data_IF_197539157347
#
_entry.id   IF_197539157347
#
_cell.length_a   1.000
_cell.length_b   1.000
_cell.length_c   1.000
_cell.angle_alpha   90.00
_cell.angle_beta   90.00
_cell.angle_gamma   90.00
#
_symmetry.space_group_name_H-M   'P 1'
#
loop_
_entity.id
_entity.type
_entity.pdbx_description
1 polymer ?
#
# COMPACT_ATOMS: atom_id res chain seq x y z
N UNK A 1 18.35 -0.13 10.15
CA UNK A 1 16.68 -0.40 10.43
C UNK A 1 16.82 -0.93 11.40
N UNK A 2 16.26 -0.59 12.97
CA UNK A 2 15.91 -1.52 13.75
C UNK A 2 14.72 -2.69 13.59
N UNK A 3 14.46 -3.54 12.92
CA UNK A 3 13.36 -4.50 12.85
C UNK A 3 12.76 -4.84 14.42
N UNK A 4 13.22 -4.50 15.21
CA UNK A 4 13.26 -4.79 16.28
C UNK A 4 12.57 -4.07 17.58
N UNK A 5 12.72 -2.66 16.89
CA UNK A 5 12.35 -1.50 17.74
C UNK A 5 10.48 -2.09 18.16
N UNK A 6 10.41 -2.07 19.55
CA UNK A 6 9.35 -2.47 19.46
C UNK A 6 8.07 -1.49 19.96
N UNK A 7 8.58 -0.97 19.72
CA UNK A 7 7.82 1.00 20.03
C UNK A 7 6.84 1.73 18.77
N UNK A 8 8.01 1.30 17.94
CA UNK A 8 7.17 1.72 16.32
C UNK A 8 7.67 1.41 15.18
N UNK A 9 6.69 1.14 14.07
CA UNK A 9 7.40 0.62 13.03
C UNK A 9 8.10 1.48 11.88
N UNK A 10 7.95 3.13 11.85
CA UNK A 10 8.39 3.90 11.07
C UNK A 10 9.34 4.82 11.12
N UNK A 11 10.59 4.72 10.90
CA UNK A 11 11.57 5.32 11.36
C UNK A 11 11.53 6.21 9.82
N UNK A 12 12.43 7.80 9.85
CA UNK A 12 12.57 8.68 9.03
C UNK A 12 14.57 8.76 9.26
N UNK A 13 15.15 8.64 8.09
CA UNK A 13 16.43 9.23 8.32
C UNK A 13 16.93 10.46 6.94
N UNK A 14 17.93 10.95 7.21
CA UNK A 14 18.89 11.48 6.37
C UNK A 14 19.58 10.58 4.87
N UNK A 15 19.55 11.27 3.77
CA UNK A 15 20.14 10.88 2.84
C UNK A 15 21.23 11.94 2.43
N UNK A 16 22.63 11.50 2.07
CA UNK A 16 23.53 10.79 2.41
C UNK A 16 23.68 10.57 3.95
N UNK A 17 23.97 11.00 4.58
CA UNK A 17 24.37 10.95 5.96
C UNK A 17 23.94 9.80 6.72
N UNK A 18 22.22 9.69 6.68
CA UNK A 18 21.76 8.13 7.33
C UNK A 18 21.46 8.51 9.13
N UNK A 19 21.12 10.11 9.13
CA UNK A 19 21.38 10.36 10.74
C UNK A 19 19.15 10.17 10.78
N UNK A 20 19.12 10.44 11.94
CA UNK A 20 17.65 9.50 12.40
C UNK A 20 16.95 11.10 12.58
N UNK A 21 15.62 11.11 11.85
CA UNK A 21 14.84 12.22 12.00
C UNK A 21 13.99 12.03 13.01
N UNK A 22 13.14 10.95 13.08
CA UNK A 22 12.11 10.63 13.75
C UNK A 22 11.42 8.89 14.06
N UNK A 23 10.68 8.85 14.93
CA UNK A 23 10.47 7.68 14.99
C UNK A 23 9.00 7.56 14.60
N UNK A 24 7.85 7.00 14.17
CA UNK A 24 6.21 7.54 14.57
C UNK A 24 6.08 6.10 13.98
N UNK A 25 4.30 5.84 14.22
CA UNK A 25 3.78 4.92 13.88
C UNK A 25 3.60 4.07 14.91
N UNK A 26 3.60 4.35 16.47
CA UNK A 26 3.51 3.63 17.38
C UNK A 26 2.80 2.38 17.59
N UNK A 27 3.63 1.19 17.79
CA UNK A 27 2.29 -0.10 18.35
C UNK A 27 1.50 0.30 19.25
N UNK A 28 0.72 -0.60 18.50
CA UNK A 28 -0.70 -0.45 19.48
C UNK A 28 -2.30 -0.63 19.56
N UNK A 29 -3.26 -0.91 19.82
CA UNK A 29 -4.47 -1.26 19.69
C UNK A 29 -5.07 -0.06 19.58
N UNK A 30 -4.25 1.69 20.14
CA UNK A 30 -5.47 2.71 20.38
C UNK A 30 -5.10 3.15 19.13
N UNK A 31 -6.41 4.04 18.37
CA UNK A 31 -6.73 4.95 17.56
C UNK A 31 -5.52 5.34 17.00
N UNK A 32 -5.24 6.16 17.32
CA UNK A 32 -3.22 6.55 17.20
C UNK A 32 -2.44 5.76 17.12
N UNK A 33 -2.33 4.59 17.32
CA UNK A 33 -1.73 3.31 17.39
C UNK A 33 -1.45 2.82 16.06
N UNK A 34 -0.47 1.71 15.53
CA UNK A 34 -0.39 1.31 14.03
C UNK A 34 -0.57 -0.88 14.73
N UNK A 35 -1.17 -1.34 13.98
CA UNK A 35 -0.88 -2.93 14.47
C UNK A 35 -0.44 -3.38 13.02
N UNK A 36 0.04 -3.21 12.37
CA UNK A 36 0.48 -3.61 11.41
C UNK A 36 1.41 -2.61 9.89
N UNK A 37 1.95 -2.30 10.36
CA UNK A 37 2.61 -1.30 9.06
C UNK A 37 3.28 -2.18 7.88
N UNK A 38 2.74 -1.85 7.09
CA UNK A 38 3.47 -2.71 5.66
C UNK A 38 3.62 -2.63 4.52
N UNK A 39 3.27 -1.56 4.11
CA UNK A 39 3.22 -0.46 3.24
C UNK A 39 3.27 0.75 3.16
N UNK A 40 4.87 1.63 2.71
CA UNK A 40 4.67 2.83 2.66
C UNK A 40 5.04 3.73 1.03
N UNK A 41 4.65 4.52 0.90
CA UNK A 41 4.75 5.66 -0.20
C UNK A 41 4.94 7.02 -0.17
N UNK A 42 5.89 7.59 -0.58
CA UNK A 42 6.28 9.29 -0.41
C UNK A 42 5.13 9.70 -1.51
N UNK A 43 4.11 10.72 -0.83
CA UNK A 43 3.89 11.48 -1.15
C UNK A 43 4.23 12.97 -1.87
N UNK A 44 4.96 13.32 -1.20
CA UNK A 44 6.21 14.68 -1.49
C UNK A 44 7.44 14.49 -0.89
N UNK A 45 7.79 15.48 -0.58
CA UNK A 45 9.32 15.74 0.42
C UNK A 45 9.59 15.10 1.23
N UNK A 46 8.24 15.86 2.30
CA UNK A 46 8.08 15.89 3.55
C UNK A 46 7.02 14.97 3.95
N UNK A 47 5.67 13.86 3.15
CA UNK A 47 5.34 13.29 3.30
C UNK A 47 5.03 12.37 2.79
N UNK A 48 4.61 11.11 3.73
CA UNK A 48 4.49 9.89 3.11
C UNK A 48 2.81 9.22 3.41
N UNK A 49 2.38 8.29 2.78
CA UNK A 49 1.12 7.20 3.18
C UNK A 49 1.81 6.00 4.05
N UNK A 50 0.87 5.90 4.86
CA UNK A 50 1.37 4.01 5.13
C UNK A 50 0.09 3.36 5.55
N UNK A 51 0.61 2.13 5.12
CA UNK A 51 -0.74 1.23 4.99
C UNK A 51 -0.39 0.53 6.48
N UNK A 52 -1.76 0.05 7.32
CA UNK A 52 -1.71 -0.32 8.28
C UNK A 52 -2.95 -1.60 7.86
N UNK A 53 -2.41 -2.86 7.53
CA UNK A 53 -3.18 -4.23 6.94
C UNK A 53 -3.98 -4.55 7.55
N UNK A 54 -3.75 -4.50 9.17
CA UNK A 54 -4.75 -5.37 10.23
C UNK A 54 -6.27 -3.97 10.37
N UNK A 55 -5.63 -2.76 10.30
CA UNK A 55 -6.62 -1.71 10.92
C UNK A 55 -7.67 -1.75 9.36
N UNK A 56 -6.91 -2.00 7.98
CA UNK A 56 -7.52 -1.89 7.05
C UNK A 56 -7.71 -0.20 6.98
N UNK A 57 -6.16 0.14 7.16
CA UNK A 57 -6.22 2.30 7.36
C UNK A 57 -5.16 2.24 6.25
N UNK A 58 -5.34 3.58 5.82
CA UNK A 58 -4.40 4.56 4.94
C UNK A 58 -3.99 5.45 5.97
N UNK A 59 -2.88 5.92 6.04
CA UNK A 59 -2.51 7.24 7.28
C UNK A 59 -1.37 8.07 6.22
N UNK A 60 -1.68 9.06 6.16
CA UNK A 60 -0.92 10.28 5.87
C UNK A 60 -0.05 10.76 7.34
N UNK A 61 1.70 11.12 6.99
CA UNK A 61 2.33 11.55 7.91
C UNK A 61 3.12 12.57 7.42
N UNK A 62 3.45 13.72 8.17
CA UNK A 62 4.07 15.01 7.22
C UNK A 62 5.24 14.93 8.81
N UNK A 63 6.77 14.80 7.98
CA UNK A 63 7.95 14.65 8.15
C UNK A 63 8.27 15.90 8.63
N UNK A 64 9.19 16.36 9.46
CA UNK A 64 10.08 17.54 10.02
C UNK A 64 11.30 17.21 10.14
N UNK A 65 12.09 17.71 9.32
CA UNK A 65 14.01 17.27 9.77
C UNK A 65 14.40 18.66 10.49
N UNK A 66 13.23 19.35 10.26
CA UNK A 66 14.08 20.65 11.29
C UNK A 66 13.95 20.43 12.61
N UNK A 67 12.60 19.95 13.19
CA UNK A 67 12.35 19.73 14.58
C UNK A 67 12.53 18.19 14.95
N UNK A 68 12.55 17.19 14.12
CA UNK A 68 12.88 15.76 14.07
C UNK A 68 11.67 15.42 14.50
N UNK A 69 10.10 15.69 13.85
CA UNK A 69 9.36 15.42 14.10
C UNK A 69 8.28 14.53 13.31
N UNK A 70 7.25 13.35 13.16
CA UNK A 70 6.29 13.45 12.49
C UNK A 70 4.61 13.53 12.84
N UNK A 71 3.96 14.04 12.34
CA UNK A 71 2.79 13.70 12.49
C UNK A 71 1.87 13.18 11.61
N UNK A 72 0.74 12.77 12.33
CA UNK A 72 -0.45 11.99 11.44
C UNK A 72 -1.15 13.09 11.21
N UNK A 73 -1.42 13.09 9.87
CA UNK A 73 -2.36 14.33 9.76
C UNK A 73 -3.38 14.35 8.64
N UNK A 74 -3.78 12.52 8.37
CA UNK A 74 -4.80 12.20 7.84
C UNK A 74 -4.80 10.41 7.88
N UNK A 75 -5.94 10.29 7.60
CA UNK A 75 -6.87 8.55 7.96
C UNK A 75 -7.55 8.27 6.88
N UNK A 76 -7.75 7.30 6.41
CA UNK A 76 -8.85 6.72 5.61
C UNK A 76 -8.88 5.21 5.54
N UNK A 77 -9.77 5.05 6.31
CA UNK A 77 -10.25 3.64 6.02
C UNK A 77 -10.78 2.90 4.95
N UNK A 78 -10.15 2.06 4.73
CA UNK A 78 -10.53 1.45 3.47
C UNK A 78 -11.91 0.63 3.76
N UNK A 79 -12.10 0.69 1.75
CA UNK A 79 -13.69 -0.90 1.78
C UNK A 79 -13.60 -1.72 2.37
N UNK A 80 -14.50 -2.37 3.29
CA UNK A 80 -14.44 -3.61 3.71
C UNK A 80 -14.09 -4.79 2.46
N UNK A 81 -14.76 -4.64 1.14
CA UNK A 81 -14.18 -5.07 0.02
C UNK A 81 -12.40 -5.57 0.21
N UNK A 82 -11.57 -4.76 0.32
CA UNK A 82 -10.70 -4.86 0.35
C UNK A 82 -10.12 -5.49 1.21
N UNK A 83 -10.02 -7.03 1.33
CA UNK A 83 -9.71 -7.99 2.82
C UNK A 83 -8.28 -7.78 2.18
N UNK A 84 -7.47 -7.71 3.88
CA UNK A 84 -6.03 -7.59 3.99
C UNK A 84 -5.28 -7.11 2.90
N UNK A 85 -5.59 -5.79 2.32
CA UNK A 85 -4.36 -5.56 1.75
C UNK A 85 -3.47 -5.30 2.18
N UNK A 86 -2.21 -5.45 1.70
CA UNK A 86 -0.69 -5.68 1.76
C UNK A 86 0.08 -5.01 1.04
N UNK A 87 -0.87 -3.91 0.41
CA UNK A 87 0.58 -2.55 -0.68
C UNK A 87 -0.60 -1.98 -1.04
N UNK A 88 0.01 -0.80 -1.51
CA UNK A 88 -1.35 0.32 -2.48
C UNK A 88 -0.27 1.17 -3.38
N UNK A 89 -0.85 1.69 -4.03
CA UNK A 89 -0.04 2.90 -4.91
C UNK A 89 -0.89 3.86 -4.78
N UNK A 90 -0.09 5.32 -4.87
CA UNK A 90 -1.01 6.37 -5.03
C UNK A 90 -1.74 6.81 -5.88
N UNK A 91 -2.58 7.54 -6.47
CA UNK A 91 -2.89 8.08 -8.07
C UNK A 91 -3.04 10.05 -7.08
N UNK A 92 -3.40 9.88 -8.37
CA UNK A 92 -3.85 11.97 -8.25
C UNK A 92 -5.49 12.08 -7.76
N UNK A 93 -6.23 11.03 -7.92
CA UNK A 93 -7.87 11.20 -7.09
C UNK A 93 -7.76 9.90 -6.39
N UNK A 94 -6.90 9.09 -5.80
CA UNK A 94 -7.29 7.99 -4.53
C UNK A 94 -5.89 7.17 -4.69
N UNK A 95 -6.14 5.65 -4.66
CA UNK A 95 -4.91 4.41 -4.36
C UNK A 95 -5.66 3.61 -5.53
N UNK A 96 -4.54 2.78 -6.00
CA UNK A 96 -4.80 1.64 -6.47
C UNK A 96 -3.84 0.58 -5.20
N UNK A 97 -5.08 -0.25 -5.31
CA UNK A 97 -5.04 -1.60 -4.37
C UNK A 97 -4.99 -3.23 -4.84
N UNK A 98 -3.93 -3.69 -4.35
CA UNK A 98 -3.44 -5.18 -4.77
C UNK A 98 -4.98 -6.06 -4.32
N UNK A 99 -5.59 -6.60 -5.24
CA UNK A 99 -6.84 -7.47 -4.55
C UNK A 99 -6.47 -8.74 -4.61
N UNK A 100 -6.22 -9.32 -2.98
CA UNK A 100 -6.27 -10.30 -2.38
C UNK A 100 -7.31 -11.38 -1.91
N UNK A 101 -8.29 -11.42 -2.56
CA UNK A 101 -9.61 -12.09 -2.37
C UNK A 101 -9.20 -13.40 -4.02
N UNK A 102 -9.10 -12.79 -4.85
CA UNK A 102 -8.28 -14.10 -5.93
C UNK A 102 -9.55 -14.00 -6.93
N UNK A 103 -10.29 -12.58 -6.95
CA UNK A 103 -11.27 -12.49 -7.91
C UNK A 103 -10.51 -11.85 -9.15
N UNK A 104 -10.04 -10.58 -8.98
CA UNK A 104 -9.30 -9.18 -9.78
C UNK A 104 -7.85 -8.75 -9.51
N UNK A 105 -7.34 -8.04 -10.47
CA UNK A 105 -5.85 -7.85 -10.10
C UNK A 105 -5.87 -6.63 -9.20
N UNK A 106 -6.52 -5.85 -9.16
CA UNK A 106 -6.29 -4.70 -8.52
C UNK A 106 -7.75 -3.83 -8.19
N UNK A 107 -7.90 -3.02 -7.33
CA UNK A 107 -9.05 -1.78 -7.12
C UNK A 107 -8.55 -0.29 -7.59
N UNK A 108 -9.15 0.02 -7.85
CA UNK A 108 -9.14 1.41 -7.75
C UNK A 108 -10.30 2.02 -6.11
N UNK A 109 -9.37 2.93 -5.58
CA UNK A 109 -10.07 3.18 -4.80
C UNK A 109 -10.13 4.89 -4.45
N UNK A 110 -10.90 5.32 -4.25
CA UNK A 110 -10.96 7.05 -4.11
C UNK A 110 -10.26 7.54 -3.12
N UNK A 111 -10.41 8.57 -2.58
CA UNK A 111 -9.77 9.36 -1.45
C UNK A 111 -10.44 9.25 -0.10
N UNK A 112 -11.35 8.89 -0.32
CA UNK A 112 -12.53 8.64 1.06
C UNK A 112 -11.75 7.11 1.26
N UNK A 113 -11.39 6.37 0.82
CA UNK A 113 -11.22 4.94 0.94
C UNK A 113 -12.21 3.86 0.10
N UNK A 114 -13.25 4.30 -0.29
CA UNK A 114 -13.92 3.73 -0.92
C UNK A 114 -13.83 2.92 -2.19
N UNK A 115 -13.55 1.29 -2.46
CA UNK A 115 -13.44 0.28 -3.85
C UNK A 115 -14.52 1.38 -4.80
N UNK A 116 -14.21 1.60 -5.93
CA UNK A 116 -14.72 2.24 -6.83
C UNK A 116 -14.91 1.21 -8.10
N UNK A 117 -13.60 0.64 -8.55
CA UNK A 117 -13.59 -0.05 -9.40
C UNK A 117 -12.30 -1.30 -9.50
N UNK A 118 -12.87 -2.32 -10.28
CA UNK A 118 -12.10 -3.47 -9.90
C UNK A 118 -11.37 -3.90 -11.58
N UNK A 119 -10.44 -4.52 -11.79
CA UNK A 119 -9.40 -4.47 -13.13
C UNK A 119 -8.58 -5.89 -13.02
N UNK A 120 -8.83 -6.28 -14.43
CA UNK A 120 -8.31 -7.78 -14.40
C UNK A 120 -8.56 -8.60 -14.06
N UNK A 121 -9.07 -9.87 -14.35
CA UNK A 121 -9.36 -11.07 -13.96
C UNK A 121 -7.79 -11.94 -13.74
N UNK A 122 -8.65 -12.89 -12.53
CA UNK A 122 -7.23 -13.63 -12.32
C UNK A 122 -7.71 -15.34 -13.41
N UNK A 123 -7.06 -15.49 -14.39
CA UNK A 123 -7.40 -16.49 -15.43
C UNK A 123 -7.95 -18.00 -14.40
N UNK A 124 -9.23 -18.18 -14.23
CA UNK A 124 -9.57 -19.42 -13.60
C UNK A 124 -9.44 -20.63 -14.01
N UNK A 125 -8.86 -20.59 -15.10
CA UNK A 125 -8.42 -22.18 -15.88
C UNK A 125 -6.98 -22.49 -15.60
N UNK A 126 -6.30 -21.86 -14.83
CA UNK A 126 -5.19 -22.15 -14.22
C UNK A 126 -5.29 -23.14 -12.75
N UNK A 127 -7.10 -22.57 -12.34
CA UNK A 127 -7.04 -23.41 -10.98
C UNK A 127 -7.64 -24.76 -11.57
N UNK A 128 -6.72 -26.19 -10.39
CA UNK A 128 -7.39 -26.76 -10.53
C UNK A 128 -8.94 -27.11 -9.61
N UNK A 129 -9.44 -27.66 -9.83
CA UNK A 129 -11.26 -27.41 -8.89
C UNK A 129 -10.49 -27.19 -7.20
N UNK A 130 -9.21 -28.09 -6.93
CA UNK A 130 -9.27 -28.14 -5.29
C UNK A 130 -8.53 -26.72 -4.82
N UNK A 131 -8.28 -25.57 -5.64
CA UNK A 131 -6.96 -24.40 -5.52
C UNK A 131 -8.36 -23.15 -4.94
N UNK A 132 -8.12 -23.23 -3.29
CA UNK A 132 -8.31 -21.96 -2.60
C UNK A 132 -8.39 -21.06 -3.55
N UNK A 133 -9.54 -19.83 -3.31
CA UNK A 133 -9.21 -18.42 -3.58
C UNK A 133 -7.77 -17.69 -3.04
N UNK A 134 -8.00 -17.71 -1.21
CA UNK A 134 -6.50 -17.32 -0.97
C UNK A 134 -5.22 -17.83 -1.62
N UNK A 135 -5.00 -18.75 -2.27
CA UNK A 135 -3.76 -19.56 -2.44
C UNK A 135 -4.02 -18.94 -3.95
N UNK A 136 -4.98 -18.87 -4.28
CA UNK A 136 -4.92 -18.06 -6.17
C UNK A 136 -4.72 -16.84 -5.72
N UNK A 137 -5.04 -16.22 -5.27
CA UNK A 137 -4.64 -14.28 -4.82
C UNK A 137 -2.97 -14.33 -4.87
N UNK A 138 -2.86 -15.22 -3.74
CA UNK A 138 -1.25 -15.26 -3.56
C UNK A 138 -0.27 -15.57 -4.41
N UNK A 139 -0.81 -16.56 -5.29
CA UNK A 139 -0.05 -16.89 -6.61
C UNK A 139 -0.04 -15.93 -7.43
N UNK A 140 -0.92 -15.52 -7.78
CA UNK A 140 -1.44 -14.07 -8.78
C UNK A 140 -0.70 -12.54 -7.95
N UNK A 141 -0.72 -12.62 -6.94
CA UNK A 141 -0.63 -11.42 -6.35
C UNK A 141 0.29 -10.58 -7.05
N UNK A 142 0.19 -9.20 -7.87
CA UNK A 142 1.00 -8.37 -8.47
C UNK A 142 1.78 -7.58 -7.69
N UNK A 143 2.99 -7.38 -8.37
CA UNK A 143 3.77 -6.50 -8.07
C UNK A 143 3.42 -5.22 -8.96
N UNK A 144 3.46 -4.07 -8.84
CA UNK A 144 3.24 -3.02 -9.13
C UNK A 144 3.84 -1.63 -8.79
N UNK A 145 3.99 -0.92 -9.56
CA UNK A 145 4.42 0.56 -9.84
C UNK A 145 3.88 1.41 -10.59
N UNK A 146 2.99 2.53 -10.35
CA UNK A 146 2.44 3.40 -10.47
C UNK A 146 3.53 4.91 -10.79
N UNK A 147 3.16 5.51 -12.08
CA UNK A 147 4.21 6.53 -12.27
C UNK A 147 2.99 8.06 -12.67
N UNK A 148 2.97 8.81 -11.89
CA UNK A 148 1.50 10.02 -11.58
C UNK A 148 1.89 10.71 -12.59
N UNK A 149 3.46 10.93 -12.93
CA UNK A 149 3.32 12.15 -14.09
C UNK A 149 3.17 11.47 -15.44
N UNK A 150 3.02 10.64 -15.45
CA UNK A 150 2.41 9.82 -17.27
C UNK A 150 1.48 9.06 -17.34
N UNK A 151 0.83 8.66 -15.82
CA UNK A 151 -0.22 7.51 -15.68
C UNK A 151 -0.14 5.90 -16.43
N UNK A 152 1.14 5.50 -16.27
CA UNK A 152 1.63 4.69 -17.08
C UNK A 152 1.57 3.38 -15.51
N UNK A 153 0.99 2.39 -15.24
CA UNK A 153 0.79 1.37 -14.32
C UNK A 153 1.60 0.46 -14.99
N UNK A 154 2.82 -0.33 -14.35
CA UNK A 154 3.72 -1.21 -14.99
C UNK A 154 3.30 -2.36 -13.60
N UNK A 155 3.04 -3.84 -13.63
CA UNK A 155 2.41 -4.68 -13.50
C UNK A 155 2.87 -5.96 -13.49
N UNK A 156 3.92 -6.62 -12.53
CA UNK A 156 4.49 -7.95 -12.97
C UNK A 156 4.11 -8.92 -12.05
N UNK A 157 4.01 -10.15 -11.80
CA UNK A 157 4.19 -11.07 -11.17
C UNK A 157 5.19 -12.53 -10.95
N UNK A 158 5.27 -12.85 -9.74
CA UNK A 158 5.82 -13.89 -9.65
C UNK A 158 6.65 -15.36 -10.31
N UNK A 159 5.51 -14.92 -11.82
CA UNK A 159 5.78 -16.03 -12.96
C UNK A 159 6.29 -15.74 -13.97
N UNK A 160 6.77 -14.28 -14.13
CA UNK A 160 8.18 -14.10 -15.16
C UNK A 160 7.90 -13.62 -16.06
N UNK A 161 5.85 -12.94 -16.11
CA UNK A 161 5.82 -11.87 -17.67
C UNK A 161 4.89 -10.87 -16.80
N UNK A 162 5.93 -9.54 -17.55
CA UNK A 162 5.50 -8.34 -17.44
C UNK A 162 4.43 -7.98 -18.37
N UNK A 163 3.29 -7.21 -17.85
CA UNK A 163 2.21 -6.76 -18.58
C UNK A 163 2.15 -4.99 -18.66
N UNK A 164 2.37 -4.39 -19.37
CA UNK A 164 2.68 -2.86 -19.62
C UNK A 164 1.02 -2.44 -19.64
N UNK A 165 0.16 -1.94 -19.25
CA UNK A 165 -1.11 -0.91 -19.36
C UNK A 165 -1.09 0.29 -19.45
N UNK A 166 -0.94 0.66 -20.74
CA UNK A 166 -0.95 2.47 -20.92
C UNK A 166 -2.80 2.27 -20.79
N UNK A 167 -2.86 3.32 -19.74
CA UNK A 167 -4.35 3.97 -19.87
C UNK A 167 -4.36 5.04 -20.82
N UNK A 168 -5.35 4.96 -21.59
CA UNK A 168 -5.62 5.92 -22.32
C UNK A 168 -6.48 7.01 -21.53
N UNK A 169 -6.22 8.36 -22.04
CA UNK A 169 -6.57 9.25 -21.47
C UNK A 169 -7.99 9.76 -21.77
#
# INVERSE_FOLDING_TARGET
MDLHNMDHYLHAFTYPEWKHIASFGRRGEAPQEMLSAISIQFNSLDSLWALDANKMEITRWKISSTNGSAERVEEIKLDKKLVRSLDFHTMESGFLVPDYMGEHRFWEVDGNGKAIQNHGTIPSEAAEEETSRPALAQAWRPFMDYNPDNGILAIGRNTGNLQFKRQYA
#
